data_IF_813152633458
#
_entry.id   IF_813152633458
#
_cell.length_a   1.000
_cell.length_b   1.000
_cell.length_c   1.000
_cell.angle_alpha   90.00
_cell.angle_beta   90.00
_cell.angle_gamma   90.00
#
_symmetry.space_group_name_H-M   'P 1'
#
loop_
_entity.id
_entity.type
_entity.pdbx_description
1 polymer ?
#
# COMPACT_ATOMS: atom_id res chain seq x y z
N UNK A 1 0.87 -0.73 -6.29
CA UNK A 1 -0.33 -0.60 -6.27
C UNK A 1 -1.65 -1.39 -6.87
N UNK A 2 -0.40 -2.75 -7.07
CA UNK A 2 -1.75 -3.97 -8.10
C UNK A 2 -2.60 -4.06 -7.11
N UNK A 3 -2.86 -3.73 -6.10
CA UNK A 3 -4.20 -4.05 -4.87
C UNK A 3 -5.35 -2.43 -5.25
N UNK A 4 -4.93 -2.35 -6.16
CA UNK A 4 -6.23 -0.94 -6.65
C UNK A 4 -6.95 -1.96 -7.79
N UNK A 5 -6.50 -3.06 -8.10
CA UNK A 5 -7.94 -3.69 -9.25
C UNK A 5 -8.82 -4.24 -7.98
N UNK A 6 -8.98 -4.42 -7.01
CA UNK A 6 -9.92 -4.83 -6.18
C UNK A 6 -10.68 -3.65 -5.41
N UNK A 7 -10.33 -2.25 -5.77
CA UNK A 7 -10.84 -1.11 -5.40
C UNK A 7 -12.52 -1.47 -6.38
N UNK A 8 -13.49 -0.45 -6.22
CA UNK A 8 -14.59 -0.29 -6.78
C UNK A 8 -14.35 0.82 -7.68
N UNK A 9 -14.48 1.39 -9.37
CA UNK A 9 -14.78 1.78 -10.04
C UNK A 9 -15.35 3.49 -9.15
N UNK A 10 -16.11 3.54 -8.58
CA UNK A 10 -17.17 4.54 -8.22
C UNK A 10 -16.09 4.91 -7.03
N UNK A 11 -15.36 4.42 -6.35
CA UNK A 11 -14.27 4.53 -5.23
C UNK A 11 -12.93 5.62 -5.41
N UNK A 12 -12.30 4.75 -6.67
CA UNK A 12 -11.28 4.93 -7.49
C UNK A 12 -11.30 5.95 -8.56
N UNK A 13 -12.23 6.07 -8.98
CA UNK A 13 -12.22 7.26 -10.16
C UNK A 13 -13.01 8.31 -9.59
N UNK A 14 -13.23 8.59 -8.74
CA UNK A 14 -14.33 9.76 -8.15
C UNK A 14 -13.65 10.66 -8.05
N UNK A 15 -14.24 12.21 -8.74
CA UNK A 15 -13.42 13.49 -8.77
C UNK A 15 -13.87 14.22 -7.93
N UNK A 16 -14.61 13.99 -7.08
CA UNK A 16 -14.51 15.06 -5.83
C UNK A 16 -14.38 13.65 -3.97
N UNK A 17 -14.33 14.70 -3.17
CA UNK A 17 -13.63 14.19 -2.14
C UNK A 17 -14.15 13.04 -1.47
N UNK A 18 -13.24 11.67 -0.88
CA UNK A 18 -14.13 10.89 -0.37
C UNK A 18 -14.97 10.85 0.80
N UNK A 19 -15.69 10.83 0.86
CA UNK A 19 -16.14 10.44 2.20
C UNK A 19 -15.60 9.01 3.29
N UNK A 20 -16.32 8.94 4.06
CA UNK A 20 -15.36 8.63 5.41
C UNK A 20 -15.48 6.60 5.19
N UNK A 21 -16.47 5.92 4.53
CA UNK A 21 -16.67 4.93 3.74
C UNK A 21 -16.07 4.46 2.88
N UNK A 22 -16.15 5.35 2.01
CA UNK A 22 -15.16 5.21 0.50
C UNK A 22 -13.79 5.52 1.03
N UNK A 23 -12.81 6.43 1.75
CA UNK A 23 -11.47 6.25 2.52
C UNK A 23 -11.18 5.20 3.02
N UNK A 24 -11.94 4.98 3.73
CA UNK A 24 -11.74 3.02 4.33
C UNK A 24 -11.69 1.88 3.28
N UNK A 25 -12.32 2.38 1.85
CA UNK A 25 -12.13 1.46 1.19
C UNK A 25 -10.50 1.77 0.42
N UNK A 26 -10.93 3.06 0.18
CA UNK A 26 -9.56 3.43 -0.44
C UNK A 26 -8.16 3.15 0.39
N UNK A 27 -8.20 2.59 1.12
CA UNK A 27 -7.25 2.65 2.37
C UNK A 27 -6.53 0.86 2.31
N UNK A 28 -7.13 0.38 1.55
CA UNK A 28 -7.17 -0.99 1.49
C UNK A 28 -6.57 -1.51 0.79
N UNK A 29 -5.64 -1.04 -0.38
CA UNK A 29 -4.98 -1.86 -1.59
C UNK A 29 -3.22 -1.96 -1.52
N UNK A 30 -3.09 -1.43 0.15
CA UNK A 30 -1.78 -2.01 0.57
C UNK A 30 -1.80 -3.95 1.06
N UNK A 31 -2.95 -3.93 1.73
CA UNK A 31 -3.35 -5.31 2.10
C UNK A 31 -3.69 -6.09 1.32
N UNK A 32 -4.57 -6.05 0.41
CA UNK A 32 -5.18 -6.41 -1.10
C UNK A 32 -3.80 -6.89 -1.75
N UNK A 33 -3.11 -5.80 -2.38
CA UNK A 33 -1.68 -6.09 -3.15
C UNK A 33 -0.80 -7.56 -2.45
N UNK A 34 -0.86 -7.05 -0.96
CA UNK A 34 0.17 -7.72 -0.43
C UNK A 34 -0.41 -9.65 -0.15
N UNK A 35 -2.07 -9.76 -0.08
CA UNK A 35 -2.50 -10.90 -0.10
C UNK A 35 -2.21 -11.16 -1.25
N UNK A 36 -2.20 -10.61 -2.71
CA UNK A 36 -2.59 -11.40 -4.07
C UNK A 36 -0.91 -11.80 -4.05
N UNK A 37 0.27 -11.07 -4.16
CA UNK A 37 1.58 -11.41 -4.05
C UNK A 37 2.14 -12.31 -3.14
N UNK A 38 1.68 -12.09 -2.25
CA UNK A 38 2.63 -13.48 -1.02
C UNK A 38 2.00 -14.52 -1.21
N UNK A 39 1.21 -15.27 -1.98
CA UNK A 39 1.00 -16.49 -2.16
C UNK A 39 2.20 -17.73 -2.50
N UNK A 40 3.51 -17.29 -3.02
CA UNK A 40 4.30 -17.82 -3.83
C UNK A 40 5.94 -17.59 -2.75
N UNK A 41 6.41 -18.39 -2.32
CA UNK A 41 7.86 -18.58 -1.84
C UNK A 41 9.21 -17.78 -2.48
N UNK A 42 8.48 -17.57 -4.08
CA UNK A 42 9.78 -17.05 -4.20
C UNK A 42 10.46 -15.44 -3.99
N UNK A 43 11.49 -15.43 -3.49
CA UNK A 43 12.09 -14.12 -2.86
C UNK A 43 12.19 -12.75 -3.36
N UNK A 44 11.83 -12.91 -5.02
CA UNK A 44 11.51 -11.64 -5.68
C UNK A 44 9.61 -11.31 -5.33
N UNK A 45 9.18 -12.28 -5.16
CA UNK A 45 7.81 -12.26 -4.62
C UNK A 45 7.41 -11.68 -3.34
N UNK A 46 8.24 -12.30 -2.89
CA UNK A 46 7.91 -12.04 -1.01
C UNK A 46 8.37 -10.55 -0.65
N UNK A 47 9.13 -10.21 -1.46
CA UNK A 47 9.76 -8.47 -1.96
C UNK A 47 9.03 -7.79 -2.05
N UNK A 48 8.14 -7.74 -3.16
CA UNK A 48 7.22 -7.50 -4.35
C UNK A 48 5.62 -7.33 -3.30
N UNK A 49 5.77 -8.46 -2.33
CA UNK A 49 4.18 -8.36 -1.20
C UNK A 49 4.31 -7.47 -0.23
N UNK A 50 5.89 -7.31 0.38
CA UNK A 50 6.42 -6.37 1.27
C UNK A 50 6.24 -5.04 0.49
N UNK A 51 6.71 -4.68 -0.37
CA UNK A 51 6.78 -3.19 -1.27
C UNK A 51 5.49 -3.05 -1.18
N UNK A 52 4.32 -3.84 -1.92
CA UNK A 52 3.16 -3.32 -1.71
C UNK A 52 2.33 -3.41 -0.41
N UNK A 53 2.43 -3.73 0.67
CA UNK A 53 1.69 -3.54 1.55
C UNK A 53 2.18 -2.20 2.55
N UNK A 54 3.64 -1.59 2.28
CA UNK A 54 4.53 -0.95 3.23
C UNK A 54 4.81 0.50 2.59
N UNK A 55 4.66 0.25 1.03
CA UNK A 55 5.24 1.60 0.57
C UNK A 55 4.16 2.69 0.43
N UNK A 56 3.03 2.85 1.31
CA UNK A 56 2.59 3.95 1.47
C UNK A 56 2.67 4.28 3.32
N UNK A 57 3.40 3.67 3.71
CA UNK A 57 4.18 3.92 5.29
C UNK A 57 4.77 5.14 5.24
N UNK A 58 4.76 5.87 6.11
CA UNK A 58 6.19 7.38 6.52
C UNK A 58 6.99 6.73 7.37
N UNK A 59 8.05 7.50 7.46
CA UNK A 59 9.18 7.81 7.76
C UNK A 59 8.89 8.23 9.53
N UNK A 60 7.76 8.60 9.49
CA UNK A 60 7.73 9.66 11.07
C UNK A 60 6.30 9.04 11.24
N UNK A 61 5.42 7.89 10.69
CA UNK A 61 4.80 6.83 11.46
C UNK A 61 3.11 7.47 10.85
N UNK A 62 3.30 8.57 10.08
CA UNK A 62 1.95 9.08 9.54
C UNK A 62 1.16 8.45 8.21
N UNK A 63 1.77 7.20 7.89
CA UNK A 63 1.53 6.18 6.95
C UNK A 63 0.88 5.21 7.52
N UNK A 64 0.29 4.44 6.39
CA UNK A 64 -0.52 3.23 6.41
C UNK A 64 -0.05 2.29 5.73
N UNK A 65 -0.74 0.90 6.14
CA UNK A 65 -1.55 0.68 6.89
C UNK A 65 -1.09 0.19 8.46
N UNK A 66 -0.26 -0.05 8.63
CA UNK A 66 0.42 -0.25 9.96
C UNK A 66 0.76 0.69 10.90
N UNK A 67 1.52 1.92 10.33
CA UNK A 67 2.09 2.78 10.97
C UNK A 67 3.69 2.70 11.53
N UNK A 68 4.13 2.32 10.65
CA UNK A 68 5.39 2.18 10.87
C UNK A 68 5.86 3.16 11.00
N UNK A 69 7.27 3.21 11.79
CA UNK A 69 8.09 4.06 11.98
C UNK A 69 9.47 4.01 11.62
N UNK A 70 10.29 4.64 11.15
CA UNK A 70 11.85 4.58 10.95
C UNK A 70 12.02 3.52 10.01
N UNK A 71 12.87 2.32 11.17
CA UNK A 71 13.91 1.27 10.61
C UNK A 71 12.67 -0.29 10.35
N UNK A 72 11.57 0.53 10.95
CA UNK A 72 10.55 -0.70 11.18
C UNK A 72 10.16 -0.61 9.90
N UNK A 73 10.12 0.25 9.49
CA UNK A 73 9.50 0.08 7.84
C UNK A 73 10.62 -0.46 6.57
N UNK A 74 10.32 -2.06 5.66
CA UNK A 74 11.41 -2.60 5.24
C UNK A 74 12.13 -1.69 4.32
N UNK A 75 13.46 -1.82 4.15
CA UNK A 75 14.47 -0.78 3.40
C UNK A 75 13.93 -0.96 1.99
N UNK A 76 13.38 -2.19 1.20
CA UNK A 76 12.92 -1.85 0.22
C UNK A 76 11.55 -0.81 -0.57
N UNK A 77 10.61 -0.73 1.07
CA UNK A 77 9.62 -0.02 0.74
C UNK A 77 10.02 1.22 1.14
N UNK A 78 10.63 1.70 1.80
CA UNK A 78 11.28 3.08 1.97
C UNK A 78 12.00 3.91 0.51
N UNK A 79 12.65 2.59 -0.21
CA UNK A 79 13.09 2.99 -1.90
C UNK A 79 12.05 3.46 -2.56
N UNK A 80 11.13 2.83 -2.65
CA UNK A 80 10.14 2.94 -3.41
C UNK A 80 9.09 3.52 -2.69
N UNK A 81 8.72 4.09 -1.17
CA UNK A 81 8.01 5.50 -0.90
C UNK A 81 8.54 6.26 -1.71
N UNK A 82 10.40 6.75 -1.54
CA UNK A 82 10.54 7.92 -2.33
C UNK A 82 10.56 8.04 -3.80
N UNK A 83 10.56 6.98 -4.31
CA UNK A 83 9.58 6.96 -5.90
C UNK A 83 8.27 7.26 -6.03
N UNK A 84 7.27 6.63 -5.58
CA UNK A 84 6.31 6.97 -4.94
C UNK A 84 5.21 8.07 -5.21
N UNK A 85 6.03 9.15 -3.88
CA UNK A 85 5.47 10.28 -4.84
C UNK A 85 5.88 11.12 -6.05
N UNK A 86 4.61 11.23 -6.16
CA UNK A 86 4.33 12.01 -7.31
C UNK A 86 2.71 12.39 -7.51
#
# INVERSE_FOLDING_TARGET
DVGKVAIPDHVLLKSGPLDEAERRIMEQPPRLGFDILNRSGNPIMQAAARIALEHQEAWDGSGYPKGLEGEGIHVFSRIARVVDVV
#
